data_IF_847734894715
#
_entry.id   IF_847734894715
#
_cell.length_a   1.000
_cell.length_b   1.000
_cell.length_c   1.000
_cell.angle_alpha   90.00
_cell.angle_beta   90.00
_cell.angle_gamma   90.00
#
_symmetry.space_group_name_H-M   'P 1'
#
loop_
_entity.id
_entity.type
_entity.pdbx_description
1 polymer ?
#
# COMPACT_ATOMS: atom_id res chain seq x y z
N UNK A 1 13.24 -13.38 -1.55
CA UNK A 1 12.12 -12.30 -1.66
C UNK A 1 12.08 -11.24 -0.85
N UNK A 2 12.78 -10.02 -1.17
CA UNK A 2 13.24 -8.61 -0.35
C UNK A 2 11.81 -7.56 -0.87
N UNK A 3 10.85 -7.94 -2.22
CA UNK A 3 9.96 -6.76 -1.88
C UNK A 3 9.04 -7.06 -0.91
N UNK A 4 8.25 -6.12 -0.75
CA UNK A 4 7.30 -6.13 0.33
C UNK A 4 6.01 -6.49 -0.23
N UNK A 5 5.59 -7.47 -0.13
CA UNK A 5 3.94 -8.42 -0.52
C UNK A 5 3.07 -7.80 0.07
N UNK A 6 2.14 -7.44 -1.15
CA UNK A 6 0.79 -7.57 -0.70
C UNK A 6 -0.02 -8.70 -1.02
N UNK A 7 -1.02 -9.45 -0.24
CA UNK A 7 -1.81 -10.60 -0.68
C UNK A 7 -3.01 -10.19 -0.89
N UNK A 8 -3.64 -10.40 -1.86
CA UNK A 8 -5.49 -10.16 -2.03
C UNK A 8 -6.01 -11.37 -1.45
N UNK A 9 -7.03 -11.18 -0.91
CA UNK A 9 -7.75 -12.33 0.41
C UNK A 9 -9.26 -11.97 -0.51
N UNK A 10 -9.90 -13.45 -1.22
CA UNK A 10 -11.17 -13.35 -1.08
C UNK A 10 -12.13 -13.06 0.01
N UNK A 11 -13.51 -12.62 -0.36
CA UNK A 11 -14.70 -12.74 0.38
C UNK A 11 -14.30 -12.11 1.42
N UNK A 12 -13.41 -11.33 1.90
CA UNK A 12 -13.16 -10.64 3.10
C UNK A 12 -14.84 -10.16 3.79
N UNK A 13 -14.90 -10.81 5.38
CA UNK A 13 -16.09 -10.03 5.72
C UNK A 13 -15.57 -8.73 7.14
N UNK A 14 -16.20 -8.24 7.57
CA UNK A 14 -15.92 -6.86 8.55
C UNK A 14 -15.45 -5.99 7.93
N UNK A 15 -15.00 -5.92 6.92
CA UNK A 15 -14.23 -4.53 6.14
C UNK A 15 -14.86 -3.75 5.70
N UNK A 16 -15.43 -2.54 5.59
CA UNK A 16 -15.88 -1.62 4.99
C UNK A 16 -16.38 -2.26 3.48
N UNK A 17 -17.45 -1.70 2.31
CA UNK A 17 -17.68 -1.55 1.17
C UNK A 17 -16.51 -0.68 0.58
N UNK A 18 -16.53 0.10 0.78
CA UNK A 18 -15.23 0.91 0.07
C UNK A 18 -13.88 0.52 0.07
N UNK A 19 -13.21 -0.40 0.53
CA UNK A 19 -12.08 -1.43 0.67
C UNK A 19 -12.39 -2.68 -0.42
N UNK A 20 -13.18 -2.84 -0.75
CA UNK A 20 -13.36 -4.33 -1.22
C UNK A 20 -13.63 -3.68 -3.37
N UNK A 21 -12.69 -4.91 -3.76
CA UNK A 21 -12.65 -4.32 -4.83
C UNK A 21 -14.21 -4.72 -5.72
N UNK A 22 -14.86 -4.73 -6.73
CA UNK A 22 -16.14 -5.66 -7.13
C UNK A 22 -16.83 -6.74 -6.95
N UNK A 23 -15.87 -7.59 -7.07
CA UNK A 23 -15.41 -8.85 -6.45
C UNK A 23 -15.65 -9.32 -5.06
N UNK A 24 -15.47 -8.37 -4.49
CA UNK A 24 -15.81 -8.59 -2.72
C UNK A 24 -14.09 -9.16 -2.23
N UNK A 25 -13.22 -8.86 -3.21
CA UNK A 25 -11.58 -9.39 -2.45
C UNK A 25 -11.20 -7.57 -2.02
N UNK A 26 -10.22 -8.05 -1.21
CA UNK A 26 -9.29 -7.49 -0.01
C UNK A 26 -7.47 -7.46 -0.49
N UNK A 27 -6.93 -6.16 -0.97
CA UNK A 27 -5.49 -6.64 -0.77
C UNK A 27 -5.18 -5.93 0.60
N UNK A 28 -4.23 -6.90 1.49
CA UNK A 28 -3.55 -7.01 2.32
C UNK A 28 -1.66 -6.36 2.61
N UNK A 29 -1.33 -5.94 3.50
CA UNK A 29 0.15 -5.94 3.33
C UNK A 29 0.27 -5.88 5.05
N UNK A 30 1.54 -6.69 5.60
CA UNK A 30 1.62 -6.58 6.76
C UNK A 30 2.87 -5.34 6.44
N UNK A 31 3.19 -4.62 7.22
CA UNK A 31 4.07 -3.24 6.95
C UNK A 31 5.38 -3.90 7.41
N UNK A 32 6.39 -3.58 7.18
CA UNK A 32 7.30 -3.65 7.63
C UNK A 32 8.51 -2.64 8.04
N UNK A 33 8.64 -1.42 7.38
CA UNK A 33 8.97 -0.36 7.80
C UNK A 33 8.74 0.31 9.07
N UNK A 34 9.71 0.49 10.21
CA UNK A 34 9.72 0.72 11.84
C UNK A 34 8.46 1.89 11.69
N UNK A 35 8.92 3.00 11.03
CA UNK A 35 7.56 4.14 11.10
C UNK A 35 6.33 3.60 10.40
N UNK A 36 6.49 3.25 10.05
CA UNK A 36 4.78 2.38 9.71
C UNK A 36 4.28 1.42 10.92
N UNK A 37 4.84 0.29 11.29
CA UNK A 37 4.52 0.13 12.00
C UNK A 37 4.57 0.75 13.40
N UNK A 38 4.99 1.30 13.93
CA UNK A 38 5.02 2.64 14.57
C UNK A 38 3.74 3.29 14.99
N UNK A 39 3.57 3.82 13.25
CA UNK A 39 2.20 4.47 13.78
C UNK A 39 0.65 3.46 13.52
N UNK A 40 0.99 2.32 12.82
CA UNK A 40 -0.37 1.88 13.10
C UNK A 40 -0.74 0.99 14.42
N UNK A 41 0.41 0.93 14.83
CA UNK A 41 0.40 0.53 16.14
C UNK A 41 -0.23 1.32 17.02
N UNK A 42 0.29 2.50 17.02
CA UNK A 42 -0.37 3.76 17.91
C UNK A 42 -1.52 4.07 17.33
N UNK A 43 -1.73 4.06 16.06
CA UNK A 43 -3.95 3.88 15.68
C UNK A 43 -4.51 3.25 16.19
N UNK A 44 -3.87 2.13 16.24
CA UNK A 44 -4.63 1.34 16.74
C UNK A 44 -5.64 0.19 16.13
N UNK A 45 -5.45 -0.04 15.02
CA UNK A 45 -6.50 0.24 13.53
C UNK A 45 -5.40 -0.40 12.59
N UNK A 46 -6.04 -0.92 11.71
CA UNK A 46 -5.67 -0.62 10.34
C UNK A 46 -5.58 0.56 9.67
N UNK A 47 -4.19 0.73 8.68
CA UNK A 47 -4.80 1.85 7.96
C UNK A 47 -4.63 1.58 6.23
N UNK A 48 -5.66 2.09 5.35
CA UNK A 48 -5.99 2.29 4.53
C UNK A 48 -5.17 2.82 3.23
N UNK A 49 -4.20 2.60 2.95
CA UNK A 49 -3.23 3.07 2.11
C UNK A 49 -3.49 2.73 0.40
N UNK A 50 -3.16 4.11 -0.72
CA UNK A 50 -2.78 3.82 -1.97
C UNK A 50 -1.01 4.33 -2.25
N UNK A 51 -0.70 4.34 -3.47
CA UNK A 51 0.85 5.08 -3.63
C UNK A 51 0.44 6.17 -3.58
N UNK A 52 1.27 7.02 -3.48
CA UNK A 52 0.46 8.49 -4.03
C UNK A 52 1.18 9.75 -4.99
N UNK A 53 0.25 8.85 -5.81
CA UNK A 53 -0.11 9.22 -7.34
C UNK A 53 -1.14 9.40 -7.36
N UNK A 54 -1.78 10.40 -8.95
CA UNK A 54 -3.13 10.08 -9.32
C UNK A 54 -3.16 8.67 -9.78
N UNK A 55 -4.69 8.26 -10.10
CA UNK A 55 -5.15 7.26 -10.63
C UNK A 55 -4.76 7.47 -11.98
N UNK A 56 -3.83 6.19 -12.53
CA UNK A 56 -3.64 5.74 -14.12
C UNK A 56 -1.73 6.56 -14.26
N UNK A 57 -1.42 7.49 -13.38
CA UNK A 57 -0.23 7.83 -13.04
C UNK A 57 1.03 7.26 -12.29
N UNK A 58 2.17 7.24 -13.32
CA UNK A 58 3.28 6.30 -11.98
C UNK A 58 3.69 6.12 -11.05
N UNK A 59 4.29 5.68 -10.06
CA UNK A 59 4.57 5.52 -9.03
C UNK A 59 5.31 6.05 -8.76
N UNK A 60 5.44 7.15 -8.12
CA UNK A 60 6.33 7.88 -7.28
C UNK A 60 7.70 7.22 -7.12
N UNK A 61 8.79 7.02 -7.05
CA UNK A 61 9.98 6.11 -6.31
C UNK A 61 10.50 6.75 -5.49
N UNK A 62 10.22 8.42 -5.17
CA UNK A 62 10.84 9.21 -4.11
C UNK A 62 9.96 9.99 -3.71
N UNK A 63 10.30 10.60 -2.36
CA UNK A 63 9.00 11.74 -2.42
C UNK A 63 9.37 12.93 -2.73
N UNK A 64 10.54 13.18 -3.65
CA UNK A 64 10.84 14.60 -4.88
C UNK A 64 9.99 14.33 -6.20
N UNK A 65 9.56 12.69 -6.09
CA UNK A 65 8.84 12.40 -7.41
C UNK A 65 7.27 12.54 -7.48
N UNK A 66 6.48 12.99 -6.03
CA UNK A 66 4.92 13.12 -5.66
C UNK A 66 4.76 14.07 -6.28
N UNK A 67 3.51 14.75 -7.00
CA UNK A 67 3.11 15.89 -7.50
C UNK A 67 3.04 16.78 -6.61
N UNK A 68 2.87 18.29 -6.48
CA UNK A 68 2.79 19.73 -5.70
C UNK A 68 1.35 19.30 -5.50
N UNK A 69 0.47 18.67 -6.50
CA UNK A 69 -1.20 18.76 -6.42
C UNK A 69 -1.23 17.97 -5.21
N UNK A 70 -1.03 16.59 -5.18
CA UNK A 70 -1.04 16.09 -4.15
C UNK A 70 -0.43 16.19 -2.83
N UNK A 71 0.43 16.96 -2.50
CA UNK A 71 0.85 17.77 -1.65
C UNK A 71 0.33 18.60 -0.84
N UNK A 72 -0.40 19.31 -2.48
CA UNK A 72 -0.91 20.15 -1.51
C UNK A 72 -3.13 20.33 -0.77
N UNK A 73 -2.95 18.92 -1.40
CA UNK A 73 -4.37 18.52 -1.27
C UNK A 73 -4.67 17.48 -0.12
N UNK A 74 -3.46 17.38 0.95
CA UNK A 74 -3.30 16.69 1.78
C UNK A 74 -3.52 17.14 3.04
N UNK A 75 -4.23 17.21 4.16
CA UNK A 75 -4.12 17.59 5.75
C UNK A 75 -2.96 17.58 6.56
N UNK A 76 -2.06 16.71 6.18
CA UNK A 76 -0.32 16.28 6.81
C UNK A 76 0.05 15.59 6.03
N UNK A 77 1.35 15.79 5.86
CA UNK A 77 2.75 15.30 4.90
C UNK A 77 3.39 15.13 6.17
N UNK A 78 3.96 14.17 6.44
CA UNK A 78 5.00 13.42 7.22
C UNK A 78 6.48 13.69 6.74
N UNK A 79 7.29 14.26 7.80
CA UNK A 79 8.65 14.70 7.31
C UNK A 79 9.35 13.46 7.21
N UNK A 80 9.32 12.08 7.82
CA UNK A 80 10.32 11.18 7.83
C UNK A 80 10.91 10.95 6.27
N UNK A 81 12.10 10.48 6.09
CA UNK A 81 13.00 10.26 4.83
C UNK A 81 12.28 10.55 3.49
N UNK A 82 11.84 12.06 3.93
CA UNK A 82 11.64 12.92 2.37
C UNK A 82 12.85 13.60 1.66
N UNK A 83 14.01 13.26 2.54
CA UNK A 83 15.14 13.72 1.64
C UNK A 83 16.10 12.09 0.96
N UNK A 84 15.39 10.65 1.26
CA UNK A 84 15.82 9.42 1.00
C UNK A 84 15.69 9.10 -1.29
N UNK A 85 16.70 9.35 -1.30
CA UNK A 85 17.02 9.18 -2.87
C UNK A 85 17.06 7.72 -3.63
N UNK A 86 17.05 7.04 -2.83
CA UNK A 86 16.77 5.36 -2.93
C UNK A 86 15.59 5.10 -4.11
N UNK A 87 15.49 4.97 -5.46
CA UNK A 87 14.50 4.99 -6.10
C UNK A 87 13.95 3.42 -5.22
N UNK A 88 12.36 2.98 -5.03
CA UNK A 88 11.94 1.99 -4.55
C UNK A 88 10.71 1.39 -5.43
N UNK A 89 10.92 0.45 -5.47
CA UNK A 89 9.73 -0.26 -6.49
C UNK A 89 8.14 -0.27 -5.61
N UNK A 90 6.97 -0.50 -6.27
CA UNK A 90 5.94 -1.24 -5.78
C UNK A 90 6.31 -2.20 -4.96
N UNK A 91 4.92 -2.50 -4.35
CA UNK A 91 5.13 -4.17 -3.68
C UNK A 91 4.61 -5.01 -4.56
N UNK A 92 5.02 -6.39 -4.56
CA UNK A 92 4.51 -7.53 -5.26
C UNK A 92 3.51 -7.87 -4.92
N UNK A 93 2.30 -8.51 -5.57
CA UNK A 93 1.23 -8.36 -5.12
C UNK A 93 0.81 -9.67 -6.18
N UNK A 94 0.30 -11.00 -4.53
CA UNK A 94 -0.20 -12.49 -4.98
C UNK A 94 -1.10 -12.44 -4.30
N UNK A 95 -2.24 -13.24 -5.02
CA UNK A 95 -3.27 -13.60 -4.59
C UNK A 95 -2.90 -15.41 -4.37
N UNK A 96 -3.84 -15.46 -3.03
CA UNK A 96 -4.11 -16.75 -2.40
C UNK A 96 -5.30 -17.75 -3.28
N UNK A 97 -5.07 -18.60 -3.91
CA UNK A 97 -5.87 -19.41 -4.83
C UNK A 97 -6.46 -20.84 -3.72
N UNK A 98 -7.14 -21.07 -4.60
CA UNK A 98 -8.02 -22.21 -3.92
C UNK A 98 -7.52 -23.27 -3.11
N UNK A 99 -6.39 -23.44 -3.97
CA UNK A 99 -4.96 -24.83 -3.19
C UNK A 99 -4.11 -24.02 -2.17
N UNK A 100 -4.38 -22.90 -1.99
CA UNK A 100 -3.31 -22.28 -1.03
C UNK A 100 -1.86 -22.15 -1.64
N UNK A 101 -1.59 -21.96 -2.97
CA UNK A 101 -0.88 -21.23 -3.75
C UNK A 101 -1.26 -19.59 -3.70
N UNK A 102 0.29 -19.16 -3.82
CA UNK A 102 0.34 -17.83 -4.00
C UNK A 102 0.52 -17.70 -5.77
N UNK A 103 -0.24 -17.16 -6.92
CA UNK A 103 -0.91 -16.35 -7.69
C UNK A 103 -0.08 -15.26 -7.91
N UNK A 104 1.14 -14.87 -8.40
CA UNK A 104 1.64 -13.15 -8.46
C UNK A 104 0.80 -12.77 -9.86
N UNK A 105 0.55 -11.90 -8.72
CA UNK A 105 -0.15 -10.28 -10.49
C UNK A 105 0.57 -9.48 -10.67
N UNK A 106 1.23 -9.07 -9.77
CA UNK A 106 2.98 -8.05 -10.07
C UNK A 106 4.24 -8.58 -9.42
N UNK A 107 5.06 -8.60 -9.64
CA UNK A 107 6.25 -8.66 -9.19
C UNK A 107 7.21 -8.00 -9.07
#
# INVERSE_FOLDING_TARGET
HQRPLTVIYDRSTGLPASVKAPDGSVAMRVAQDEFCRELIATFGKPLISTSANKSGEPFPPTYGAISSEILGNVDYVVKYRQDDKEQHEPSSIARLDRHQELEFLRD
#
